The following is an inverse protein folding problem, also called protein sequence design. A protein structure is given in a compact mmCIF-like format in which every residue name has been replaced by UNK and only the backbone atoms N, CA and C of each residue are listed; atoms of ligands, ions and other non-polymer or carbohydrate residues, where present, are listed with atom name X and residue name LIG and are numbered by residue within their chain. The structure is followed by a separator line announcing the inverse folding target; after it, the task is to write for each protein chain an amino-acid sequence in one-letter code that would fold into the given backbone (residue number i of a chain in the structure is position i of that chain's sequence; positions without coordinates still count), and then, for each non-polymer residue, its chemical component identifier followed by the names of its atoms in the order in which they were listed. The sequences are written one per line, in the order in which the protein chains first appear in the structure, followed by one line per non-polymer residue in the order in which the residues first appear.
data_IF_985554425075
#
_entry.id   IF_985554425075
#
_cell.length_a   1.000
_cell.length_b   1.000
_cell.length_c   1.000
_cell.angle_alpha   90.00
_cell.angle_beta   90.00
_cell.angle_gamma   90.00
#
_symmetry.space_group_name_H-M   'P 1'
#
loop_
_entity.id
_entity.type
_entity.pdbx_description
1 polymer ?
#
# COMPACT_ATOMS: atom_id res chain seq x y z
N UNK A 1 -0.64 -11.36 -5.81
CA UNK A 1 -0.18 -10.70 -4.73
C UNK A 1 -0.70 -11.23 -3.17
N UNK A 2 0.06 -11.34 -2.39
CA UNK A 2 -0.81 -12.00 -1.46
C UNK A 2 -1.83 -10.88 -0.53
N UNK A 3 -2.77 -10.64 -1.02
CA UNK A 3 -3.67 -9.33 -0.12
C UNK A 3 -3.96 -9.13 0.80
N UNK A 4 -2.61 -9.34 1.47
CA UNK A 4 -2.83 -9.58 3.73
C UNK A 4 -2.37 -8.72 4.09
N UNK A 5 -2.41 -7.40 3.58
CA UNK A 5 -2.59 -6.22 4.59
C UNK A 5 -2.78 -5.32 3.89
N UNK A 6 -3.76 -4.14 5.11
CA UNK A 6 -4.21 -3.08 4.82
C UNK A 6 -3.87 -2.47 3.78
N UNK A 7 -2.35 -1.92 3.79
CA UNK A 7 -1.69 -0.92 3.03
C UNK A 7 -1.84 -1.55 1.66
N UNK A 8 -2.23 -3.03 1.08
CA UNK A 8 -2.35 -3.22 -0.09
C UNK A 8 -3.70 -3.24 -0.49
N UNK A 9 -4.56 -2.98 0.14
CA UNK A 9 -5.87 -2.54 0.48
C UNK A 9 -6.34 -0.93 -0.40
N UNK A 10 -5.51 -0.21 0.66
CA UNK A 10 -5.44 1.38 -0.14
C UNK A 10 -5.04 1.53 -1.37
N UNK A 11 -3.85 1.27 -1.56
CA UNK A 11 -3.20 1.70 -3.06
C UNK A 11 -3.97 0.75 -4.64
N UNK A 12 -4.53 -0.46 -4.45
CA UNK A 12 -5.38 -1.27 -5.29
C UNK A 12 -6.51 0.10 -5.30
N UNK A 13 -7.04 0.55 -4.37
CA UNK A 13 -8.52 1.20 -4.16
C UNK A 13 -8.22 2.35 -4.96
N UNK A 14 -6.97 2.98 -4.46
CA UNK A 14 -6.41 4.37 -4.89
C UNK A 14 -6.40 4.18 -6.80
N UNK A 15 -5.55 3.35 -7.13
CA UNK A 15 -5.20 2.67 -8.34
C UNK A 15 -6.76 2.63 -8.97
N UNK A 16 -8.13 2.20 -8.77
CA UNK A 16 -9.34 1.59 -9.07
C UNK A 16 -9.74 3.31 -9.15
N UNK A 17 -9.34 3.96 -8.37
CA UNK A 17 -10.12 5.48 -8.46
C UNK A 17 -9.56 6.12 -9.18
N UNK A 18 -8.75 6.22 -9.54
CA UNK A 18 -7.61 7.08 -10.83
C UNK A 18 -7.86 6.13 -12.25
N UNK A 19 -8.64 5.06 -12.50
CA UNK A 19 -9.23 4.58 -13.72
C UNK A 19 -8.70 3.15 -13.74
N UNK A 20 -7.46 3.26 -13.59
CA UNK A 20 -6.80 1.50 -13.36
C UNK A 20 -7.39 0.52 -13.33
N UNK A 21 -7.15 -0.67 -14.28
CA UNK A 21 -7.72 -1.85 -14.43
C UNK A 21 -6.94 -2.68 -13.09
N UNK A 22 -7.29 -3.44 -11.95
CA UNK A 22 -6.32 -3.90 -11.12
C UNK A 22 -7.30 -5.04 -11.11
N UNK A 23 -6.18 -5.94 -11.04
CA UNK A 23 -6.62 -7.44 -10.24
C UNK A 23 -5.39 -7.93 -9.32
N UNK A 24 -5.37 -9.15 -8.94
CA UNK A 24 -4.84 -9.50 -7.34
C UNK A 24 -4.92 -11.36 -7.57
N UNK A 25 -3.54 -12.27 -7.09
CA UNK A 25 -3.73 -13.60 -7.21
C UNK A 25 -3.46 -13.54 -5.25
N UNK A 26 -4.19 -14.43 -5.03
CA UNK A 26 -3.64 -14.93 -3.33
C UNK A 26 -4.27 -16.43 -3.61
N UNK A 27 -3.46 -17.20 -2.77
CA UNK A 27 -3.73 -18.60 -2.24
C UNK A 27 -5.15 -18.52 -1.35
N UNK A 28 -4.93 -17.86 -0.63
CA UNK A 28 -6.08 -17.97 0.29
C UNK A 28 -7.22 -16.93 0.11
N UNK A 29 -8.46 -17.30 0.01
CA UNK A 29 -10.01 -16.26 0.29
C UNK A 29 -9.74 -15.91 2.21
N UNK A 30 -9.88 -14.41 1.78
CA UNK A 30 -9.84 -13.50 3.34
C UNK A 30 -10.29 -12.67 3.13
N UNK A 31 -10.88 -12.04 4.04
CA UNK A 31 -12.13 -10.84 4.48
C UNK A 31 -11.54 -9.85 3.68
N UNK A 32 -10.02 -9.43 3.42
CA UNK A 32 -9.42 -8.64 2.52
C UNK A 32 -9.62 -8.75 1.26
N UNK A 33 -9.54 -10.02 0.42
CA UNK A 33 -9.36 -10.50 -0.50
C UNK A 33 -11.03 -10.36 -1.39
N UNK A 34 -12.56 -10.91 -0.20
CA UNK A 34 -13.66 -10.41 -0.39
C UNK A 34 -13.57 -9.03 -0.74
N UNK A 35 -13.44 -8.12 0.08
CA UNK A 35 -13.72 -6.83 0.12
C UNK A 35 -12.85 -5.94 -1.18
N UNK A 36 -11.94 -6.53 -1.98
CA UNK A 36 -11.16 -6.08 -2.89
C UNK A 36 -12.30 -6.71 -3.83
N UNK A 37 -12.48 -7.70 -4.12
CA UNK A 37 -13.68 -8.49 -5.55
C UNK A 37 -14.96 -7.63 -5.39
N UNK A 38 -15.48 -7.06 -3.79
CA UNK A 38 -16.87 -6.29 -4.07
C UNK A 38 -16.25 -4.87 -5.04
N UNK A 39 -15.12 -4.60 -4.58
CA UNK A 39 -14.67 -3.18 -5.33
C UNK A 39 -14.43 -3.41 -6.77
N UNK A 40 -14.67 -4.17 -7.36
CA UNK A 40 -14.30 -4.54 -8.55
C UNK A 40 -13.12 -5.09 -9.30
N UNK A 41 -12.14 -5.77 -7.74
CA UNK A 41 -10.94 -5.87 -8.28
C UNK A 41 -11.12 -7.26 -8.87
N UNK A 42 -10.18 -7.66 -9.61
CA UNK A 42 -10.28 -9.67 -9.98
C UNK A 42 -9.36 -9.77 -9.50
N UNK A 43 -10.15 -11.15 -8.80
CA UNK A 43 -8.91 -11.82 -7.29
C UNK A 43 -9.15 -13.37 -8.34
N UNK A 44 -7.75 -13.92 -8.24
CA UNK A 44 -7.26 -15.13 -8.80
C UNK A 44 -6.78 -16.36 -7.49
N UNK A 45 -7.52 -16.85 -7.08
CA UNK A 45 -7.23 -18.19 -6.30
C UNK A 45 -5.87 -19.04 -6.22
N UNK A 46 -5.27 -18.72 -7.64
CA UNK A 46 -4.42 -19.77 -8.31
C UNK A 46 -3.25 -18.79 -8.88
N UNK A 47 -2.00 -19.45 -8.84
CA UNK A 47 -1.38 -18.76 -9.43
C UNK A 47 -0.92 -19.80 -11.03
N UNK A 48 -1.28 -18.52 -12.23
CA UNK A 48 -1.09 -19.12 -13.53
C UNK A 48 -0.69 -17.99 -14.17
N UNK A 49 -0.02 -18.22 -15.45
CA UNK A 49 0.70 -17.35 -16.30
C UNK A 49 -0.46 -16.74 -16.75
N UNK A 50 -1.39 -16.86 -17.43
CA UNK A 50 -2.34 -16.13 -18.16
C UNK A 50 -3.11 -15.09 -16.83
N UNK A 51 -2.88 -14.92 -15.55
CA UNK A 51 -3.06 -14.02 -14.69
C UNK A 51 -2.33 -12.53 -15.06
N UNK A 52 -1.41 -12.86 -15.47
CA UNK A 52 -0.37 -11.38 -15.67
C UNK A 52 0.08 -11.07 -16.88
N UNK A 53 -0.66 -12.04 -17.96
CA UNK A 53 -0.65 -11.92 -19.36
C UNK A 53 -0.77 -10.54 -20.04
N UNK A 54 -1.96 -9.36 -19.18
CA UNK A 54 -2.30 -8.13 -19.88
C UNK A 54 -1.89 -7.49 -18.78
N UNK A 55 -1.00 -7.69 -18.19
CA UNK A 55 -0.50 -6.70 -16.50
C UNK A 55 0.19 -5.72 -17.69
N UNK A 56 0.27 -4.15 -17.60
CA UNK A 56 1.57 -3.55 -17.13
C UNK A 56 2.07 -3.21 -16.50
N UNK A 57 2.25 -3.78 -15.29
CA UNK A 57 3.31 -3.53 -14.44
C UNK A 57 2.18 -4.46 -13.08
N UNK A 58 3.63 -5.56 -12.77
CA UNK A 58 3.17 -6.57 -11.54
C UNK A 58 3.97 -6.08 -10.14
N UNK A 59 2.88 -5.87 -9.01
CA UNK A 59 3.26 -5.50 -7.99
C UNK A 59 3.31 -7.13 -6.89
N UNK A 60 4.88 -6.67 -6.39
CA UNK A 60 5.19 -8.15 -5.38
C UNK A 60 5.14 -7.89 -3.93
N UNK A 61 5.13 -8.89 -3.13
CA UNK A 61 5.72 -8.88 -1.60
C UNK A 61 6.73 -9.40 -1.51
N UNK A 62 7.14 -8.74 -0.36
CA UNK A 62 8.59 -9.74 0.05
C UNK A 62 8.67 -11.41 0.24
N UNK A 63 7.13 -11.67 0.39
CA UNK A 63 7.06 -12.80 0.79
C UNK A 63 6.41 -14.51 -0.80
N UNK A 64 6.55 -13.54 -1.35
CA UNK A 64 6.57 -14.11 -2.78
C UNK A 64 7.94 -15.05 -3.19
N UNK A 65 8.11 -16.19 -3.23
CA UNK A 65 9.42 -17.21 -3.42
C UNK A 65 9.43 -16.85 -5.02
N UNK A 66 10.84 -17.18 -5.31
CA UNK A 66 11.64 -16.84 -6.40
C UNK A 66 10.88 -17.58 -7.61
N UNK A 67 10.26 -18.66 -7.32
CA UNK A 67 9.74 -19.73 -8.38
C UNK A 67 8.45 -19.82 -8.92
N UNK A 68 8.03 -18.67 -8.36
CA UNK A 68 6.38 -18.38 -8.59
C UNK A 68 5.96 -17.92 -10.41
N UNK A 69 4.91 -18.97 -10.23
CA UNK A 69 4.83 -18.71 -11.80
C UNK A 69 4.60 -17.33 -12.44
N UNK A 70 3.90 -16.39 -11.85
CA UNK A 70 3.32 -15.65 -12.70
C UNK A 70 4.37 -14.11 -12.06
N UNK A 71 5.36 -14.80 -11.60
CA UNK A 71 6.54 -13.24 -11.42
C UNK A 71 7.74 -14.08 -12.45
N UNK A 72 7.32 -15.30 -12.56
CA UNK A 72 9.08 -15.99 -13.45
C UNK A 72 7.89 -15.18 -15.35
N UNK A 73 6.89 -16.08 -15.46
CA UNK A 73 6.20 -15.04 -16.67
C UNK A 73 6.32 -13.98 -17.14
N UNK A 74 6.18 -12.95 -15.58
CA UNK A 74 6.11 -11.44 -15.87
C UNK A 74 7.37 -11.61 -16.55
N UNK A 75 8.41 -11.89 -16.01
CA UNK A 75 10.00 -11.51 -16.39
C UNK A 75 10.19 -11.99 -17.65
N UNK A 76 9.50 -13.16 -18.26
CA UNK A 76 10.05 -13.22 -19.86
C UNK A 76 9.07 -12.60 -20.73
N UNK A 77 7.99 -12.19 -20.43
CA UNK A 77 7.23 -11.14 -20.80
C UNK A 77 7.88 -9.71 -20.86
N UNK A 78 8.86 -9.58 -19.80
CA UNK A 78 9.48 -8.13 -19.92
C UNK A 78 8.59 -7.42 -19.11
N UNK A 79 7.30 -7.44 -18.79
CA UNK A 79 6.68 -6.77 -17.81
C UNK A 79 7.52 -6.14 -16.61
N UNK A 80 7.14 -4.38 -16.52
CA UNK A 80 8.08 -4.54 -14.70
C UNK A 80 7.82 -5.02 -14.02
N UNK A 81 8.57 -5.19 -13.12
CA UNK A 81 8.33 -5.60 -11.28
C UNK A 81 8.55 -4.85 -10.13
N UNK A 82 7.59 -4.45 -9.65
CA UNK A 82 8.15 -3.61 -8.43
C UNK A 82 7.65 -4.43 -7.31
N UNK A 83 8.35 -3.61 -6.16
CA UNK A 83 7.86 -3.77 -5.20
C UNK A 83 6.53 -3.18 -4.61
N UNK A 84 5.87 -3.51 -3.44
CA UNK A 84 4.74 -3.06 -3.16
C UNK A 84 5.50 -1.51 -2.31
N UNK A 85 6.56 -1.04 -1.57
CA UNK A 85 7.05 0.38 -1.23
C UNK A 85 7.17 0.98 -2.24
N UNK A 86 7.78 0.39 -3.67
CA UNK A 86 8.20 0.98 -4.53
C UNK A 86 6.90 1.71 -5.11
N UNK A 87 5.90 0.84 -5.61
CA UNK A 87 4.29 1.13 -5.91
C UNK A 87 3.67 2.04 -5.18
N UNK A 88 3.85 1.73 -3.26
CA UNK A 88 3.44 3.38 -2.44
C UNK A 88 4.38 4.38 -3.03
N UNK A 89 5.29 4.38 -3.13
CA UNK A 89 6.56 5.30 -3.09
C UNK A 89 5.70 6.19 -4.66
N UNK A 90 4.83 5.65 -5.24
CA UNK A 90 4.98 6.55 -6.63
C UNK A 90 3.25 6.88 -6.59
N UNK A 91 2.58 5.81 -5.78
CA UNK A 91 0.99 6.76 -5.76
C UNK A 91 1.34 7.97 -5.11
N UNK A 92 2.30 8.01 -3.72
CA UNK A 92 2.70 9.01 -2.80
C UNK A 92 3.13 10.44 -3.52
N UNK A 93 3.63 9.97 -4.77
CA UNK A 93 4.34 10.97 -5.59
C UNK A 93 2.77 11.72 -6.31
N UNK A 94 2.00 11.52 -6.29
CA UNK A 94 0.72 11.94 -6.97
C UNK A 94 0.09 12.89 -5.84
N UNK A 95 0.41 12.93 -4.69
CA UNK A 95 -0.20 13.43 -3.28
C UNK A 95 1.06 14.16 -2.81
N UNK A 96 0.81 15.13 -1.81
CA UNK A 96 1.49 15.70 -0.89
C UNK A 96 1.21 15.09 0.47
N UNK A 97 2.19 14.57 0.64
CA UNK A 97 2.48 13.63 2.10
C UNK A 97 3.36 14.20 3.60
N UNK A 98 2.52 13.76 4.61
CA UNK A 98 2.88 14.02 5.74
C UNK A 98 3.88 12.15 5.75
N UNK A 99 4.92 12.38 6.50
CA UNK A 99 5.42 10.91 6.65
C UNK A 99 6.12 11.02 8.08
N UNK A 100 5.25 9.94 8.79
CA UNK A 100 5.72 9.85 9.96
C UNK A 100 7.04 8.62 10.28
N UNK A 101 7.90 9.30 10.72
CA UNK A 101 9.36 8.48 11.46
C UNK A 101 9.56 8.16 12.43
N UNK A 102 10.68 7.18 12.87
CA UNK A 102 11.12 7.11 14.25
C UNK A 102 11.06 6.35 14.93
N UNK A 103 11.75 5.87 15.92
CA UNK A 103 12.07 4.53 16.73
C UNK A 103 10.68 4.23 17.60
N UNK A 104 10.19 4.82 18.06
CA UNK A 104 8.70 4.76 18.94
C UNK A 104 7.39 5.75 18.30
N UNK A 105 6.32 5.82 18.56
CA UNK A 105 5.44 6.83 18.76
C UNK A 105 4.81 6.70 17.17
N UNK A 106 5.59 6.65 16.20
CA UNK A 106 4.92 6.57 14.64
C UNK A 106 3.28 6.20 14.67
N UNK A 107 2.98 4.93 15.13
CA UNK A 107 1.67 5.09 15.00
C UNK A 107 0.23 5.76 15.52
N UNK A 108 0.76 6.46 16.48
CA UNK A 108 0.24 7.18 17.30
C UNK A 108 0.22 8.69 16.72
N UNK A 109 1.47 9.13 16.53
CA UNK A 109 1.42 10.35 15.60
C UNK A 109 0.82 10.09 14.59
N UNK A 110 0.96 9.11 13.65
CA UNK A 110 0.41 9.12 12.60
C UNK A 110 -1.25 9.11 12.57
N UNK A 111 -2.11 8.37 13.61
CA UNK A 111 -3.18 8.57 13.79
C UNK A 111 -3.59 10.28 13.83
N UNK A 112 -3.20 10.42 14.51
CA UNK A 112 -3.30 12.54 15.76
C UNK A 112 -3.13 13.15 14.40
N UNK A 113 -1.90 13.06 13.50
CA UNK A 113 -1.99 14.03 12.28
C UNK A 113 -3.08 13.64 11.50
N UNK A 114 -3.61 12.16 10.81
CA UNK A 114 -4.79 12.15 10.24
C UNK A 114 -6.08 12.93 10.69
N UNK A 115 -6.08 12.31 11.92
CA UNK A 115 -7.23 13.03 13.10
C UNK A 115 -7.55 14.74 12.73
N UNK A 116 -6.60 15.15 13.15
CA UNK A 116 -6.07 16.55 12.12
C UNK A 116 -6.57 17.13 11.46
N UNK A 117 -6.03 16.08 10.52
CA UNK A 117 -6.07 16.95 8.84
C UNK A 117 -7.74 16.84 8.26
N UNK A 118 -8.38 15.61 9.28
CA UNK A 118 -9.59 15.10 9.03
C UNK A 118 -10.67 16.08 9.21
N UNK A 119 -10.04 16.67 10.68
CA UNK A 119 -11.21 17.68 11.34
C UNK A 119 -11.03 19.13 10.80
N UNK A 120 -9.84 18.97 9.95
CA UNK A 120 -9.44 20.57 9.10
C UNK A 120 -9.91 20.36 7.70
N UNK A 121 -11.11 19.03 7.09
CA UNK A 121 -11.69 18.67 6.02
C UNK A 121 -10.49 18.78 4.86
N UNK A 122 -9.32 17.93 4.79
CA UNK A 122 -8.23 17.46 3.95
C UNK A 122 -8.42 16.51 3.30
N UNK A 123 -9.66 15.49 4.26
CA UNK A 123 -9.93 14.41 3.61
C UNK A 123 -9.02 13.11 3.35
N UNK A 124 -7.84 12.68 4.15
CA UNK A 124 -6.64 12.63 3.30
C UNK A 124 -7.23 11.08 3.18
N UNK A 125 -5.65 10.35 2.67
CA UNK A 125 -5.77 8.93 1.84
C UNK A 125 -4.61 8.49 3.74
N UNK A 126 -4.85 7.90 4.67
CA UNK A 126 -4.30 7.25 5.96
C UNK A 126 -3.52 6.21 5.55
N UNK A 127 -1.89 5.55 6.17
CA UNK A 127 -1.58 4.30 5.63
C UNK A 127 -0.43 4.35 7.17
N UNK A 128 -1.18 3.58 8.26
CA UNK A 128 0.05 3.40 9.44
C UNK A 128 -0.11 2.02 9.30
N UNK A 129 0.80 1.81 10.26
CA UNK A 129 1.58 0.26 10.52
C UNK A 129 0.76 -0.62 11.48
N UNK A 130 -0.17 0.00 12.95
CA UNK A 130 -1.29 -0.43 13.13
C UNK A 130 -2.87 -0.08 12.69
N UNK A 131 -3.99 -0.76 13.97
CA UNK A 131 -4.99 -0.81 13.02
C UNK A 131 -5.51 0.82 13.69
N UNK A 132 -5.99 1.41 13.58
CA UNK A 132 -6.70 2.82 13.69
C UNK A 132 -7.72 2.52 14.21
N UNK A 133 -8.21 2.63 15.40
CA UNK A 133 -9.36 2.23 16.10
C UNK A 133 -10.46 3.62 15.20
N UNK A 134 -10.37 4.08 15.33
CA UNK A 134 -11.40 5.44 14.66
C UNK A 134 -11.93 4.59 13.15
N UNK A 135 -11.05 3.75 12.34
CA UNK A 135 -11.67 3.11 10.83
C UNK A 135 -11.45 2.07 10.91
N UNK A 136 -10.93 0.98 12.24
CA UNK A 136 -11.20 -0.41 12.28
C UNK A 136 -10.34 -0.88 11.43
N UNK A 137 -9.13 -0.07 10.95
CA UNK A 137 -8.32 -0.71 9.75
C UNK A 137 -6.74 0.17 10.12
N UNK A 138 -5.94 -0.50 9.56
CA UNK A 138 -4.67 0.23 9.22
C UNK A 138 -4.64 1.37 8.08
N UNK A 139 -5.68 1.22 7.70
CA UNK A 139 -5.49 1.84 6.19
C UNK A 139 -6.89 2.95 6.10
N UNK A 140 -6.60 4.17 5.12
CA UNK A 140 -8.27 4.32 4.92
C UNK A 140 -7.74 5.16 3.31
N UNK A 141 -8.58 5.22 2.78
CA UNK A 141 -8.52 6.32 1.32
C UNK A 141 -9.62 7.45 1.64
N UNK A 142 -8.86 8.25 1.56
CA UNK A 142 -9.41 9.84 1.56
C UNK A 142 -9.61 10.21 -0.17
N UNK A 143 -10.53 11.10 -0.52
CA UNK A 143 -10.35 11.73 -2.16
C UNK A 143 -9.46 13.11 -1.57
N UNK A 144 -9.12 13.70 -0.95
CA UNK A 144 -8.45 14.57 -0.53
C UNK A 144 -6.59 14.62 -1.26
N UNK A 145 -6.25 15.80 -1.23
CA UNK A 145 -4.60 15.75 -1.82
C UNK A 145 -3.55 15.26 -0.93
N UNK A 146 -3.70 15.32 0.31
CA UNK A 146 -3.17 14.64 1.29
C UNK A 146 -2.91 13.37 1.82
N UNK A 147 -1.49 12.74 1.81
CA UNK A 147 -1.22 11.70 2.22
C UNK A 147 -0.87 11.48 3.57
N UNK A 148 -1.29 10.74 4.53
CA UNK A 148 -0.31 10.58 5.78
C UNK A 148 0.10 9.28 6.49
N UNK A 149 1.51 9.05 5.76
CA UNK A 149 1.87 7.79 6.08
C UNK A 149 2.79 7.40 6.97
N UNK A 150 2.88 6.23 8.01
CA UNK A 150 3.78 5.69 8.52
C UNK A 150 5.32 4.96 7.80
N UNK A 151 6.34 5.60 8.26
CA UNK A 151 7.50 4.91 7.70
C UNK A 151 7.85 3.30 8.27
N UNK A 152 7.42 2.52 7.61
CA UNK A 152 8.21 1.48 8.25
C UNK A 152 9.67 1.53 7.94
N UNK A 153 10.79 1.17 8.96
CA UNK A 153 12.19 0.87 8.89
C UNK A 153 12.47 -0.08 9.02
N UNK A 154 11.99 -1.22 9.16
CA UNK A 154 12.14 -2.50 9.71
C UNK A 154 12.81 -3.21 7.68
N UNK A 155 12.05 -2.63 6.91
CA UNK A 155 12.53 -3.80 5.32
C UNK A 155 13.45 -1.91 5.00
N UNK A 156 13.79 -1.10 5.12
CA UNK A 156 14.54 -0.09 4.80
C UNK A 156 13.85 0.87 3.71
N UNK A 157 12.64 0.42 3.66
CA UNK A 157 11.73 0.93 2.19
C UNK A 157 11.14 2.30 2.68
N UNK A 158 11.67 2.86 3.86
CA UNK A 158 11.55 4.31 4.42
C UNK A 158 12.13 5.44 3.34
N UNK A 159 13.35 4.94 3.21
CA UNK A 159 14.28 5.67 2.34
C UNK A 159 13.90 6.36 1.01
N UNK A 160 12.56 5.58 0.53
CA UNK A 160 12.34 5.62 -0.89
C UNK A 160 10.93 6.57 -0.85
N UNK A 161 10.44 6.32 0.40
CA UNK A 161 9.28 7.56 0.51
C UNK A 161 9.25 8.76 0.52
N UNK A 162 8.58 9.63 -0.92
CA UNK A 162 8.78 10.96 -0.67
C UNK A 162 8.02 11.94 0.17
N UNK A 163 8.31 12.64 1.09
CA UNK A 163 7.93 13.60 2.13
C UNK A 163 7.71 15.08 2.03
N UNK A 164 6.35 15.24 1.54
CA UNK A 164 6.52 17.26 1.80
C UNK A 164 6.64 17.63 3.15
N UNK A 165 6.36 16.50 4.06
CA UNK A 165 6.05 17.14 5.66
C UNK A 165 6.77 15.87 5.91
N UNK A 166 7.96 15.97 6.62
CA UNK A 166 8.18 14.58 7.25
C UNK A 166 8.56 15.16 9.37
N UNK A 167 7.92 14.36 9.81
CA UNK A 167 7.58 14.03 11.06
C UNK A 167 8.37 13.25 11.69
N UNK A 168 9.71 13.28 12.63
CA UNK A 168 9.97 12.61 13.29
C UNK A 168 10.14 12.53 14.78
N UNK A 169 9.64 11.08 15.30
CA UNK A 169 9.37 11.19 16.94
C UNK A 169 9.88 11.30 17.95
N UNK A 170 11.18 10.28 17.40
CA UNK A 170 12.73 10.19 17.88
C UNK A 170 13.47 9.38 17.12
N UNK A 171 14.71 9.37 17.26
CA UNK A 171 16.12 8.42 17.28
C UNK A 171 16.63 7.90 18.12
N UNK A 172 16.05 6.89 18.48
CA UNK A 172 17.05 5.79 19.22
C UNK A 172 18.17 5.32 18.35
N UNK A 173 19.76 4.60 19.44
CA UNK A 173 20.35 3.95 18.79
C UNK A 173 19.61 2.74 19.56
N UNK A 174 19.52 1.58 18.51
CA UNK A 174 19.28 0.11 18.33
C UNK A 174 20.94 -0.65 19.04
#
# INVERSE_FOLDING_TARGET
LPASSAASDVYKRQLLNLGYSVQGSDIKKTNITVRLSSLGVNIFYEHYTDNVTNCSVVVISSAIGKDNLELNFAKQLGIPIVSRAEMLAELMRMKLNIVVAGSHGKTTTTSLVASIAEVGNLDPTVINGGVIKAYGSNARLGEGEWMVVEADESDGSFNKLPATVAIVTNIDRE
#
